data_IF_275889422171
#
_entry.id   IF_275889422171
#
_cell.length_a   1.000
_cell.length_b   1.000
_cell.length_c   1.000
_cell.angle_alpha   90.00
_cell.angle_beta   90.00
_cell.angle_gamma   90.00
#
_symmetry.space_group_name_H-M   'P 1'
#
loop_
_entity.id
_entity.type
_entity.pdbx_description
1 polymer ?
#
# COMPACT_ATOMS: atom_id res chain seq x y z
N UNK A 1 27.97 -18.45 38.69
CA UNK A 1 27.39 -19.97 38.78
C UNK A 1 25.66 -19.65 39.04
N UNK A 2 24.83 -19.71 38.29
CA UNK A 2 24.95 -20.63 37.07
C UNK A 2 23.87 -19.64 36.04
N UNK A 3 24.66 -19.64 34.63
CA UNK A 3 23.73 -19.14 33.41
C UNK A 3 22.79 -20.07 32.87
N UNK A 4 21.31 -19.73 32.53
CA UNK A 4 20.63 -19.54 31.85
C UNK A 4 20.41 -19.02 30.62
N UNK A 5 20.83 -18.96 29.74
CA UNK A 5 20.39 -18.96 28.29
C UNK A 5 19.16 -19.60 27.91
N UNK A 6 18.45 -19.62 27.60
CA UNK A 6 17.17 -19.89 26.76
C UNK A 6 15.96 -19.56 26.20
N UNK A 7 15.63 -18.92 24.98
CA UNK A 7 13.79 -18.73 24.96
C UNK A 7 13.68 -17.30 24.03
N UNK A 8 14.78 -17.19 22.81
CA UNK A 8 14.65 -16.22 21.74
C UNK A 8 14.12 -17.30 20.86
N UNK A 9 12.55 -17.75 21.23
CA UNK A 9 11.66 -18.26 20.27
C UNK A 9 11.75 -16.70 19.23
N UNK A 10 12.25 -16.95 17.96
CA UNK A 10 12.12 -15.92 16.83
C UNK A 10 10.44 -15.96 16.56
N UNK A 11 10.03 -14.94 16.23
CA UNK A 11 9.19 -14.49 15.55
C UNK A 11 9.88 -14.46 13.88
N UNK A 12 9.79 -15.25 13.52
CA UNK A 12 9.76 -15.71 12.22
C UNK A 12 8.66 -14.48 11.27
N UNK A 13 8.79 -13.72 11.74
CA UNK A 13 8.05 -12.37 10.62
C UNK A 13 7.99 -12.71 9.50
N UNK A 14 7.40 -13.80 8.34
CA UNK A 14 7.04 -14.09 7.22
C UNK A 14 6.97 -12.55 6.82
N UNK A 15 8.31 -12.11 6.08
CA UNK A 15 7.82 -11.22 4.85
C UNK A 15 6.86 -11.82 4.12
N UNK A 16 5.81 -11.60 3.48
CA UNK A 16 5.00 -11.99 2.89
C UNK A 16 5.82 -11.33 1.46
N UNK A 17 5.48 -12.67 0.53
CA UNK A 17 6.08 -12.44 -0.54
C UNK A 17 5.10 -11.41 -1.68
N UNK A 18 4.64 -10.64 -1.10
CA UNK A 18 3.45 -9.73 -1.83
C UNK A 18 3.68 -9.58 -3.64
N UNK A 19 2.92 -10.33 -4.35
CA UNK A 19 3.45 -10.12 -5.78
C UNK A 19 2.14 -9.07 -6.63
N UNK A 20 2.88 -7.95 -7.09
CA UNK A 20 2.41 -6.77 -7.76
C UNK A 20 1.27 -7.44 -8.62
N UNK A 21 -0.03 -7.14 -8.94
CA UNK A 21 -0.43 -7.60 -10.51
C UNK A 21 0.20 -7.34 -11.24
N UNK A 22 -0.92 -8.80 -12.14
CA UNK A 22 -0.14 -8.86 -13.89
C UNK A 22 -0.22 -7.33 -14.58
N UNK A 23 1.23 -7.07 -15.03
CA UNK A 23 1.35 -5.77 -15.93
C UNK A 23 1.87 -5.04 -15.10
N UNK A 24 2.24 -5.32 -13.78
CA UNK A 24 2.91 -4.20 -12.65
C UNK A 24 4.17 -4.81 -12.36
N UNK A 25 4.58 -3.90 -11.72
CA UNK A 25 6.56 -4.11 -11.18
C UNK A 25 6.40 -3.58 -9.86
N UNK A 26 7.43 -3.89 -9.07
CA UNK A 26 7.53 -3.31 -7.50
C UNK A 26 7.52 -1.87 -7.94
N UNK A 27 8.46 -1.40 -8.96
CA UNK A 27 8.20 -0.04 -8.84
C UNK A 27 7.35 0.63 -9.37
N UNK A 28 6.33 0.23 -9.99
CA UNK A 28 5.15 0.60 -10.50
C UNK A 28 4.48 0.65 -9.17
N UNK A 29 4.33 -0.42 -8.43
CA UNK A 29 3.43 0.15 -7.12
C UNK A 29 4.51 0.98 -6.22
N UNK A 30 5.45 1.17 -6.31
CA UNK A 30 6.05 2.50 -5.39
C UNK A 30 5.82 3.68 -5.99
N UNK A 31 5.68 4.09 -7.61
CA UNK A 31 5.04 5.53 -7.94
C UNK A 31 3.99 4.82 -8.00
N UNK A 32 2.67 4.08 -7.95
CA UNK A 32 1.69 4.37 -7.75
C UNK A 32 1.48 4.90 -6.46
N UNK A 33 2.16 4.37 -5.11
CA UNK A 33 2.06 4.87 -3.42
C UNK A 33 2.81 6.43 -3.85
N UNK A 34 3.58 6.85 -4.09
CA UNK A 34 4.02 8.45 -4.22
C UNK A 34 3.00 9.18 -4.97
N UNK A 35 2.30 8.88 -5.75
CA UNK A 35 1.40 9.85 -6.83
C UNK A 35 0.13 9.76 -6.01
N UNK A 36 -0.16 8.34 -5.13
CA UNK A 36 -1.64 8.34 -4.35
C UNK A 36 -1.04 9.48 -3.18
N UNK A 37 0.17 9.87 -2.62
CA UNK A 37 0.43 10.46 -1.36
C UNK A 37 0.42 12.18 -1.93
N UNK A 38 0.85 12.21 -3.36
CA UNK A 38 0.64 13.84 -3.87
C UNK A 38 -0.94 14.17 -3.90
N UNK A 39 -1.58 13.26 -4.14
CA UNK A 39 -3.19 13.75 -4.06
C UNK A 39 -3.64 13.97 -2.70
N UNK A 40 -3.07 13.33 -1.40
CA UNK A 40 -4.04 13.02 -0.10
C UNK A 40 -3.97 12.27 0.40
N UNK A 41 -4.01 11.18 -0.02
CA UNK A 41 -3.59 9.55 -0.10
C UNK A 41 -5.34 8.76 -0.41
N UNK A 42 -5.98 9.08 -0.60
CA UNK A 42 -7.90 8.70 -0.94
C UNK A 42 -8.00 8.86 -2.52
N UNK A 43 -8.29 7.17 -3.37
CA UNK A 43 -8.75 7.20 -4.37
C UNK A 43 -10.32 6.81 -4.34
N UNK A 44 -11.43 7.54 -4.59
CA UNK A 44 -12.75 7.90 -4.18
C UNK A 44 -13.01 7.72 -6.34
N UNK A 45 -13.04 8.66 -6.99
CA UNK A 45 -13.37 8.85 -7.87
C UNK A 45 -12.51 9.27 -8.91
N UNK A 46 -13.01 9.32 -10.56
CA UNK A 46 -11.80 9.93 -11.72
C UNK A 46 -11.02 10.72 -11.29
N UNK A 47 -11.30 12.07 -10.68
CA UNK A 47 -10.70 13.04 -10.57
C UNK A 47 -9.01 12.98 -10.04
N UNK A 48 -9.33 11.68 -9.12
CA UNK A 48 -8.33 10.75 -8.18
C UNK A 48 -7.31 10.33 -8.98
N UNK A 49 -7.77 8.98 -9.93
CA UNK A 49 -7.62 8.28 -10.83
C UNK A 49 -6.56 9.03 -12.00
N UNK A 50 -7.18 9.59 -12.47
CA UNK A 50 -6.58 10.43 -13.63
C UNK A 50 -5.14 11.12 -13.41
N UNK A 51 -5.16 11.91 -12.50
CA UNK A 51 -3.38 12.28 -11.94
C UNK A 51 -2.89 11.41 -11.65
N UNK A 52 -3.36 10.19 -10.68
CA UNK A 52 -2.70 8.93 -10.07
C UNK A 52 -2.00 8.45 -11.53
N UNK A 53 -2.84 7.63 -11.89
CA UNK A 53 -2.45 7.35 -13.82
C UNK A 53 -1.39 7.81 -14.58
N UNK A 54 -1.56 9.35 -14.45
CA UNK A 54 -0.43 10.03 -15.46
C UNK A 54 0.81 10.01 -14.36
N UNK A 55 0.70 10.60 -12.93
CA UNK A 55 2.40 10.66 -12.58
C UNK A 55 2.93 9.40 -12.32
N UNK A 56 2.39 8.18 -12.29
CA UNK A 56 2.77 6.66 -12.12
C UNK A 56 2.68 6.29 -13.70
N UNK A 57 2.72 6.72 -14.31
CA UNK A 57 2.68 6.05 -15.95
C UNK A 57 1.72 4.29 -16.38
N UNK A 58 0.53 4.78 -15.44
CA UNK A 58 -0.36 3.67 -15.06
C UNK A 58 -1.49 4.08 -16.25
N UNK A 59 -2.03 2.71 -16.70
CA UNK A 59 -3.17 2.29 -17.10
C UNK A 59 -4.55 2.11 -15.83
N UNK A 60 -5.82 2.53 -16.38
CA UNK A 60 -7.10 2.95 -15.26
C UNK A 60 -6.54 1.09 -14.81
N UNK A 61 -6.45 0.11 -15.37
CA UNK A 61 -6.65 -1.16 -14.82
C UNK A 61 -5.49 -1.59 -14.14
N UNK A 62 -3.95 -0.89 -14.14
CA UNK A 62 -3.50 -1.19 -13.73
C UNK A 62 -3.49 -0.37 -12.25
N UNK A 63 -3.98 0.52 -12.27
CA UNK A 63 -4.52 1.79 -11.11
C UNK A 63 -5.41 1.11 -9.84
N UNK A 64 -6.65 0.57 -10.62
CA UNK A 64 -7.81 -0.26 -9.62
C UNK A 64 -7.20 -1.30 -9.24
N UNK A 65 -5.98 -2.21 -10.23
CA UNK A 65 -5.96 -3.55 -9.57
C UNK A 65 -4.55 -3.69 -8.45
N UNK A 66 -4.01 -2.16 -8.48
CA UNK A 66 -2.75 -2.03 -7.52
C UNK A 66 -4.05 -1.07 -6.44
N UNK A 67 -5.03 -0.59 -6.40
CA UNK A 67 -5.83 -0.33 -5.29
C UNK A 67 -6.48 -1.56 -4.59
N UNK A 68 -6.61 -2.33 -5.07
CA UNK A 68 -7.25 -3.93 -4.66
C UNK A 68 -6.08 -4.43 -4.07
N UNK A 69 -4.75 -4.31 -4.32
CA UNK A 69 -3.84 -5.28 -3.94
C UNK A 69 -3.88 -4.35 -2.88
N UNK A 70 -3.01 -3.05 -2.55
CA UNK A 70 -3.13 -2.46 -1.59
C UNK A 70 -4.28 -2.60 -0.44
N UNK A 71 -5.67 -2.92 -0.64
CA UNK A 71 -6.67 -3.53 0.07
C UNK A 71 -6.63 -4.77 0.58
N UNK A 72 -6.17 -5.73 -0.15
CA UNK A 72 -5.61 -7.34 0.14
C UNK A 72 -4.69 -7.61 0.77
N UNK A 73 -3.85 -6.60 0.92
CA UNK A 73 -2.23 -6.56 1.66
C UNK A 73 -2.83 -5.85 2.68
N UNK A 74 -3.25 -5.29 3.08
CA UNK A 74 -3.56 -3.98 4.55
C UNK A 74 -3.34 -3.11 4.63
N UNK A 75 -2.79 -2.55 3.46
CA UNK A 75 -2.12 -1.41 3.08
C UNK A 75 -2.63 -0.20 2.64
N UNK A 76 -4.25 -0.68 2.04
CA UNK A 76 -5.12 0.45 2.48
C UNK A 76 -6.70 0.21 2.79
N UNK A 77 -7.29 1.07 3.22
CA UNK A 77 -8.72 0.57 3.73
C UNK A 77 -10.02 1.24 3.32
N UNK A 78 -10.81 0.69 3.34
CA UNK A 78 -12.20 1.03 2.52
C UNK A 78 -12.68 2.36 3.31
N UNK A 79 -13.03 3.03 2.27
CA UNK A 79 -13.73 4.60 2.75
C UNK A 79 -15.60 4.57 2.54
N UNK A 80 -15.97 4.66 3.65
CA UNK A 80 -17.29 4.91 3.48
C UNK A 80 -18.30 5.85 2.37
N UNK A 81 -17.77 7.05 1.84
CA UNK A 81 -17.75 7.58 0.76
C UNK A 81 -17.72 6.75 -0.39
N UNK A 82 -16.96 5.43 -0.27
CA UNK A 82 -16.69 4.47 -1.75
C UNK A 82 -15.13 4.55 -1.97
N UNK A 83 -14.29 3.84 -2.66
CA UNK A 83 -13.43 4.23 -3.04
C UNK A 83 -12.08 3.05 -1.63
N UNK A 84 -10.72 3.71 -1.27
CA UNK A 84 -10.07 3.87 -0.79
C UNK A 84 -8.72 4.37 -0.51
N UNK A 85 -8.34 4.34 0.74
CA UNK A 85 -7.12 5.39 1.34
C UNK A 85 -5.69 4.04 1.55
N UNK A 86 -4.90 4.68 1.02
CA UNK A 86 -3.41 4.43 1.29
C UNK A 86 -3.44 4.27 2.92
N UNK A 87 -2.72 2.80 3.50
CA UNK A 87 -2.21 3.32 5.24
C UNK A 87 -0.92 2.91 5.44
N UNK A 88 0.03 3.35 3.91
CA UNK A 88 1.56 2.70 3.96
C UNK A 88 2.39 3.98 2.80
N UNK A 89 3.29 3.55 3.54
CA UNK A 89 4.73 4.88 3.35
C UNK A 89 4.26 6.13 3.73
N UNK A 90 3.94 7.10 2.75
CA UNK A 90 3.64 8.86 3.26
C UNK A 90 2.41 8.56 3.51
N UNK A 91 1.87 8.00 3.18
CA UNK A 91 -0.11 8.04 4.11
C UNK A 91 0.01 6.87 5.21
N UNK A 92 1.22 6.67 5.78
CA UNK A 92 0.60 5.91 6.88
C UNK A 92 0.31 6.87 8.25
N UNK A 93 -0.95 6.56 8.54
CA UNK A 93 -1.33 7.19 9.63
C UNK A 93 -0.63 7.71 10.82
N UNK A 94 0.01 8.79 11.36
CA UNK A 94 0.35 9.42 12.74
C UNK A 94 -0.44 8.72 13.65
N UNK A 95 0.41 7.87 14.64
CA UNK A 95 -0.12 7.52 15.94
C UNK A 95 -1.08 8.81 16.57
N UNK A 96 -2.17 9.32 16.71
CA UNK A 96 -3.14 9.92 17.49
C UNK A 96 -2.44 10.08 19.40
N UNK A 97 -1.73 11.07 19.53
CA UNK A 97 -0.77 11.49 20.47
C UNK A 97 -2.31 11.75 21.95
#
# INVERSE_FOLDING_TARGET
MTMKLAGLAGLMVLAGCEVPPQGTSAEDVARFQAAVASIGCEMVGESDYLPVELQAGLTRQQATDLVSFHLATGKAVELESGGARLVVGDCTPEPAA
#
